data_IF_442144800223
#
_entry.id   IF_442144800223
#
_cell.length_a   1.000
_cell.length_b   1.000
_cell.length_c   1.000
_cell.angle_alpha   90.00
_cell.angle_beta   90.00
_cell.angle_gamma   90.00
#
_symmetry.space_group_name_H-M   'P 1'
#
loop_
_entity.id
_entity.type
_entity.pdbx_description
1 polymer ?
#
# COMPACT_ATOMS: atom_id res chain seq x y z
N UNK A 1 -42.83 9.55 34.16
CA UNK A 1 -41.62 9.41 34.13
C UNK A 1 -40.63 9.64 32.64
N UNK A 2 -40.49 10.52 32.06
CA UNK A 2 -39.75 10.22 30.55
C UNK A 2 -38.12 9.90 30.96
N UNK A 3 -37.51 8.86 30.64
CA UNK A 3 -36.23 8.63 31.23
C UNK A 3 -35.50 8.75 29.83
N UNK A 4 -34.69 10.15 29.77
CA UNK A 4 -33.98 10.30 28.50
C UNK A 4 -32.88 9.48 28.38
N UNK A 5 -32.56 8.72 27.29
CA UNK A 5 -31.15 7.78 27.03
C UNK A 5 -30.20 8.67 26.57
N UNK A 6 -29.54 9.01 26.75
CA UNK A 6 -28.07 10.22 25.74
C UNK A 6 -26.94 8.65 25.64
N UNK A 7 -27.47 8.77 24.19
CA UNK A 7 -26.11 8.10 23.43
C UNK A 7 -25.16 8.69 22.96
N UNK A 8 -23.96 8.83 24.23
CA UNK A 8 -22.75 8.94 23.83
C UNK A 8 -21.95 8.69 22.96
N UNK A 9 -22.31 9.07 21.57
CA UNK A 9 -21.54 8.88 19.98
C UNK A 9 -20.06 8.75 20.17
N UNK A 10 -19.43 7.68 21.19
CA UNK A 10 -18.03 7.81 20.90
C UNK A 10 -17.42 7.30 19.43
N UNK A 11 -17.13 9.00 19.20
CA UNK A 11 -16.13 9.04 17.77
C UNK A 11 -14.82 8.32 18.09
N UNK A 12 -14.28 7.10 16.99
CA UNK A 12 -13.48 6.66 17.30
C UNK A 12 -12.70 7.07 16.18
N UNK A 13 -12.34 8.09 15.79
CA UNK A 13 -11.73 8.88 14.86
C UNK A 13 -10.46 7.89 14.40
N UNK A 14 -10.71 7.07 13.32
CA UNK A 14 -9.48 6.30 12.41
C UNK A 14 -8.56 7.35 12.07
N UNK A 15 -7.34 7.60 12.80
CA UNK A 15 -6.70 8.26 12.62
C UNK A 15 -5.35 7.12 11.30
N UNK A 16 -5.84 7.92 10.10
CA UNK A 16 -5.59 7.65 8.82
C UNK A 16 -3.80 7.66 8.98
N UNK A 17 -2.84 6.86 9.08
CA UNK A 17 -1.81 6.68 8.74
C UNK A 17 -1.16 7.64 7.20
N UNK A 18 -0.22 8.48 6.89
CA UNK A 18 -0.27 9.32 6.01
C UNK A 18 1.03 9.08 5.13
N UNK A 19 1.27 8.80 4.17
CA UNK A 19 2.16 8.96 3.22
C UNK A 19 1.94 9.48 1.44
N UNK A 20 2.46 10.41 1.40
CA UNK A 20 3.19 11.36 0.24
C UNK A 20 4.38 11.90 1.04
N UNK A 21 5.49 12.46 -0.13
CA UNK A 21 6.67 13.17 0.46
C UNK A 21 6.12 14.58 1.85
N UNK A 22 7.12 14.01 3.10
CA UNK A 22 6.51 15.66 3.63
C UNK A 22 8.06 15.45 4.77
N UNK A 23 8.07 16.70 4.82
CA UNK A 23 8.62 17.25 6.00
C UNK A 23 8.87 16.52 7.56
N UNK A 24 9.48 15.79 7.90
CA UNK A 24 9.01 15.09 9.36
C UNK A 24 10.63 15.01 10.23
N UNK A 25 10.06 14.42 11.32
CA UNK A 25 11.29 14.19 12.46
C UNK A 25 10.71 12.89 13.12
N UNK A 26 12.13 12.31 13.40
CA UNK A 26 11.45 11.45 14.20
C UNK A 26 11.32 11.45 15.98
N UNK A 27 10.19 11.35 16.24
CA UNK A 27 9.66 11.40 17.76
C UNK A 27 9.31 10.89 18.40
N UNK A 28 8.89 10.74 19.83
CA UNK A 28 8.84 9.12 20.58
C UNK A 28 7.48 8.48 20.39
N UNK A 29 6.73 9.21 19.38
CA UNK A 29 5.39 8.28 18.77
C UNK A 29 5.36 7.78 17.85
N UNK A 30 6.71 8.39 16.78
CA UNK A 30 6.64 7.89 15.70
C UNK A 30 7.26 9.30 14.80
N UNK A 31 6.96 9.03 13.08
CA UNK A 31 7.36 10.33 12.47
C UNK A 31 5.94 11.06 12.80
N UNK A 32 6.48 12.60 12.72
CA UNK A 32 5.87 13.56 12.95
C UNK A 32 6.23 14.38 12.04
N UNK A 33 5.07 14.73 11.02
CA UNK A 33 5.16 15.47 10.34
C UNK A 33 5.20 16.89 10.58
N UNK A 34 6.13 17.94 9.98
CA UNK A 34 5.87 19.32 10.19
C UNK A 34 5.63 20.14 8.79
N UNK A 35 4.73 21.03 9.06
CA UNK A 35 4.47 21.92 8.21
C UNK A 35 5.89 22.67 8.09
N UNK A 36 6.33 23.39 6.45
CA UNK A 36 7.34 23.45 5.89
C UNK A 36 6.52 25.07 5.45
N UNK A 37 6.21 26.24 6.40
CA UNK A 37 6.58 27.72 5.77
C UNK A 37 7.26 27.93 4.63
N UNK A 38 6.33 28.49 3.49
CA UNK A 38 7.90 28.82 2.74
C UNK A 38 8.25 28.28 1.34
N UNK A 39 7.58 26.68 1.80
CA UNK A 39 7.92 25.11 0.41
C UNK A 39 6.89 24.80 0.09
N UNK A 40 6.55 24.80 -1.41
CA UNK A 40 5.42 25.24 -1.47
C UNK A 40 5.84 23.76 -2.65
N UNK A 41 4.70 23.02 -3.16
CA UNK A 41 5.11 21.64 -4.05
C UNK A 41 3.96 22.59 -5.46
N UNK A 42 5.30 22.75 -6.19
CA UNK A 42 4.82 23.26 -7.53
C UNK A 42 3.74 22.36 -8.68
N UNK A 43 4.45 21.44 -8.27
CA UNK A 43 4.22 19.99 -9.21
C UNK A 43 4.07 18.81 -8.34
N UNK A 44 3.41 17.88 -8.89
CA UNK A 44 3.51 16.36 -8.68
C UNK A 44 3.23 15.43 -9.55
N UNK A 45 3.76 14.56 -10.68
CA UNK A 45 3.40 13.93 -11.40
C UNK A 45 3.41 12.42 -11.28
N UNK A 46 2.65 11.83 -10.53
CA UNK A 46 2.23 10.41 -10.31
C UNK A 46 1.96 9.08 -11.32
N UNK A 47 2.65 8.57 -11.48
CA UNK A 47 2.57 7.12 -11.99
C UNK A 47 2.11 6.02 -11.16
N UNK A 48 1.28 5.14 -11.77
CA UNK A 48 0.88 4.26 -11.18
C UNK A 48 0.22 3.33 -11.82
N UNK A 49 1.45 1.50 -11.95
CA UNK A 49 1.01 0.75 -11.99
C UNK A 49 1.00 -0.66 -10.99
N UNK A 50 0.71 -2.10 -11.39
CA UNK A 50 0.72 -2.86 -10.51
C UNK A 50 2.25 -3.46 -10.16
N UNK A 51 3.05 -2.65 -10.59
CA UNK A 51 4.53 -3.13 -10.98
C UNK A 51 5.41 -2.19 -10.84
N UNK A 52 4.69 -1.02 -10.67
CA UNK A 52 5.91 -0.07 -10.89
C UNK A 52 4.74 1.84 -9.92
N UNK A 53 5.35 2.37 -9.07
CA UNK A 53 5.34 3.53 -8.84
C UNK A 53 6.04 4.49 -9.35
N UNK A 54 6.13 5.44 -9.74
CA UNK A 54 7.02 7.00 -10.54
C UNK A 54 6.08 8.16 -9.90
N UNK A 55 6.82 8.59 -9.05
CA UNK A 55 6.45 10.22 -9.01
C UNK A 55 7.60 11.47 -8.97
N UNK A 56 7.26 12.28 -9.47
CA UNK A 56 7.74 13.52 -9.67
C UNK A 56 7.34 14.83 -9.16
N UNK A 57 8.23 15.18 -7.96
CA UNK A 57 8.09 16.58 -7.57
C UNK A 57 8.64 17.51 -7.97
N UNK A 58 8.15 18.70 -8.07
CA UNK A 58 8.69 20.01 -7.57
C UNK A 58 8.27 20.87 -6.99
N UNK A 59 9.84 21.01 -5.56
CA UNK A 59 8.83 21.83 -5.06
C UNK A 59 9.97 22.90 -5.12
N UNK A 60 9.46 24.32 -4.63
CA UNK A 60 9.98 25.72 -4.71
C UNK A 60 10.08 26.46 -3.35
N UNK A 61 11.45 26.62 -2.80
CA UNK A 61 11.49 27.60 -1.33
C UNK A 61 11.41 29.09 -2.03
N UNK A 62 10.03 29.37 -1.39
CA UNK A 62 9.75 30.74 -1.47
C UNK A 62 10.72 32.20 -0.31
N UNK A 63 11.01 31.21 0.58
CA UNK A 63 11.87 32.32 1.63
C UNK A 63 13.48 32.83 0.96
N UNK A 64 13.85 33.54 1.29
CA UNK A 64 15.36 34.21 1.42
C UNK A 64 16.74 33.33 2.10
N UNK A 65 16.19 32.74 2.74
CA UNK A 65 17.22 31.98 3.10
C UNK A 65 16.91 30.12 2.40
N UNK A 66 18.17 29.51 2.28
CA UNK A 66 18.67 28.08 2.34
C UNK A 66 17.31 27.29 3.82
N UNK A 67 16.81 26.44 3.51
CA UNK A 67 15.99 25.08 4.19
C UNK A 67 16.50 23.90 4.08
N UNK A 68 16.92 23.58 5.12
CA UNK A 68 17.68 22.09 5.11
C UNK A 68 16.68 21.33 6.40
N UNK A 69 16.22 20.39 5.80
CA UNK A 69 15.01 19.03 6.30
C UNK A 69 14.68 17.86 6.16
N UNK A 70 14.51 17.16 6.90
CA UNK A 70 14.55 15.84 6.75
C UNK A 70 13.19 15.50 6.13
N UNK A 71 13.59 15.08 4.97
CA UNK A 71 12.39 14.57 4.27
C UNK A 71 12.07 13.09 4.67
N UNK A 72 10.39 12.52 4.78
CA UNK A 72 10.27 11.46 5.11
C UNK A 72 9.26 10.72 3.80
N UNK A 73 9.69 9.65 2.86
CA UNK A 73 8.65 9.11 2.21
C UNK A 73 8.04 7.77 3.37
N UNK A 74 7.06 7.68 3.91
CA UNK A 74 6.73 6.27 4.64
C UNK A 74 6.17 5.60 2.99
N UNK A 75 5.74 4.48 3.88
CA UNK A 75 5.29 3.05 2.91
C UNK A 75 3.72 3.40 3.75
N UNK A 76 2.73 3.20 2.58
CA UNK A 76 1.30 2.79 2.64
C UNK A 76 1.08 1.68 3.25
N UNK A 77 0.09 1.72 4.59
CA UNK A 77 0.06 0.54 5.79
C UNK A 77 -1.11 -0.33 4.18
N UNK A 78 -0.81 -1.82 4.45
CA UNK A 78 -1.37 -2.44 4.24
C UNK A 78 -2.59 -3.21 4.47
N UNK A 79 -3.53 -2.61 3.33
CA UNK A 79 -4.94 -3.13 3.81
C UNK A 79 -5.35 -4.15 3.78
N UNK A 80 -4.87 -5.33 2.63
CA UNK A 80 -4.83 -6.51 2.53
C UNK A 80 -4.14 -7.48 3.13
N UNK A 81 -4.48 -8.66 3.99
CA UNK A 81 -3.73 -9.80 4.69
C UNK A 81 -2.63 -10.27 3.56
N UNK A 82 -3.27 -10.35 2.19
CA UNK A 82 -1.83 -10.71 1.32
C UNK A 82 -1.38 -9.70 0.53
N UNK A 83 -0.85 -8.08 0.78
CA UNK A 83 -0.39 -7.23 0.72
C UNK A 83 0.23 -7.46 1.83
N UNK A 84 0.17 -7.41 3.05
CA UNK A 84 0.85 -7.50 4.38
C UNK A 84 1.85 -8.64 4.88
N UNK A 85 1.62 -9.72 4.14
CA UNK A 85 2.65 -10.78 3.59
C UNK A 85 3.73 -10.16 2.84
N UNK A 86 3.52 -10.21 1.62
CA UNK A 86 3.78 -9.95 0.23
C UNK A 86 4.96 -8.77 0.68
N UNK A 87 4.73 -7.85 1.33
CA UNK A 87 5.37 -6.33 1.28
C UNK A 87 6.48 -6.81 2.59
N UNK A 88 6.53 -7.29 3.67
CA UNK A 88 7.20 -7.43 4.47
C UNK A 88 8.60 -7.96 4.57
N UNK A 89 9.82 -7.31 4.66
CA UNK A 89 11.43 -7.87 4.29
C UNK A 89 11.39 -9.00 5.65
N UNK A 90 10.96 -9.13 6.36
CA UNK A 90 11.36 -9.89 7.85
C UNK A 90 10.40 -11.12 7.72
N UNK A 91 8.91 -10.86 7.06
CA UNK A 91 8.34 -12.10 6.34
C UNK A 91 9.13 -12.70 5.24
N UNK A 92 9.69 -12.37 4.36
CA UNK A 92 10.51 -12.57 2.98
C UNK A 92 12.12 -13.38 3.52
N UNK A 93 12.16 -12.76 4.01
CA UNK A 93 14.07 -13.04 4.48
C UNK A 93 13.87 -14.70 5.56
N UNK A 94 12.30 -14.50 6.19
CA UNK A 94 12.42 -15.94 6.96
C UNK A 94 11.68 -17.26 6.12
N UNK A 95 10.95 -16.28 5.47
CA UNK A 95 10.68 -17.36 4.30
C UNK A 95 11.73 -17.65 3.36
N UNK A 96 12.37 -17.06 3.29
CA UNK A 96 14.11 -17.59 2.67
C UNK A 96 14.98 -18.56 3.34
N UNK A 97 14.62 -18.26 4.46
CA UNK A 97 15.67 -19.02 5.56
C UNK A 97 15.16 -20.37 5.85
N UNK A 98 13.50 -20.35 5.52
CA UNK A 98 12.91 -21.76 6.15
C UNK A 98 13.09 -22.37 4.64
N UNK A 99 12.95 -22.20 3.64
CA UNK A 99 12.86 -22.60 2.79
C UNK A 99 14.85 -23.77 2.22
N UNK A 100 15.87 -22.66 2.61
CA UNK A 100 16.89 -22.68 2.60
C UNK A 100 17.24 -24.22 3.73
N UNK A 101 16.63 -23.99 4.75
CA UNK A 101 16.81 -24.97 6.10
C UNK A 101 15.83 -26.19 5.60
N UNK A 102 15.03 -26.21 5.16
CA UNK A 102 13.34 -27.47 5.13
C UNK A 102 14.29 -27.85 3.61
N UNK A 103 14.90 -27.06 2.46
CA UNK A 103 15.22 -27.67 1.09
C UNK A 103 16.51 -27.08 0.79
N UNK A 104 17.76 -27.06 1.47
CA UNK A 104 18.85 -27.24 1.09
C UNK A 104 19.47 -27.47 -0.35
N UNK A 105 19.51 -28.41 -0.89
CA UNK A 105 19.29 -28.53 -2.46
C UNK A 105 17.82 -28.10 -3.46
N UNK A 106 17.18 -27.17 -2.87
CA UNK A 106 16.33 -26.38 -3.85
C UNK A 106 16.39 -25.49 -4.31
N UNK A 107 16.19 -24.59 -5.54
CA UNK A 107 16.80 -23.26 -5.45
C UNK A 107 15.62 -22.02 -5.68
N UNK A 108 14.56 -22.46 -4.78
CA UNK A 108 13.08 -22.14 -4.99
C UNK A 108 13.02 -20.64 -4.13
N UNK A 109 14.52 -20.79 -2.50
CA UNK A 109 14.19 -19.15 -2.17
C UNK A 109 15.34 -18.27 -2.79
N UNK A 110 15.85 -18.71 -3.83
CA UNK A 110 16.50 -18.01 -4.78
C UNK A 110 16.03 -17.50 -5.85
N UNK A 111 14.67 -18.31 -6.50
CA UNK A 111 13.49 -17.38 -7.19
C UNK A 111 12.38 -17.05 -6.33
N UNK A 112 12.52 -16.71 -5.15
CA UNK A 112 11.86 -15.89 -4.32
C UNK A 112 11.38 -14.43 -5.14
N UNK A 113 10.64 -13.80 -4.87
CA UNK A 113 10.69 -11.92 -5.58
C UNK A 113 11.15 -11.36 -4.59
N UNK A 114 11.90 -10.43 -4.74
CA UNK A 114 12.71 -9.37 -3.55
C UNK A 114 11.28 -8.76 -3.05
N UNK A 115 11.44 -8.23 -1.78
CA UNK A 115 9.82 -7.68 -1.05
C UNK A 115 9.46 -6.69 -2.09
N UNK A 116 8.62 -6.32 -2.08
CA UNK A 116 7.86 -4.72 -2.12
C UNK A 116 8.70 -3.55 -1.77
N UNK A 117 9.15 -2.09 -2.71
CA UNK A 117 9.83 -1.42 -1.98
C UNK A 117 11.46 -1.60 -1.97
N UNK A 118 11.65 -3.09 -2.24
CA UNK A 118 13.22 -3.08 -2.04
C UNK A 118 14.21 -2.51 -3.29
N UNK A 119 13.64 -2.23 -3.84
CA UNK A 119 14.09 -1.09 -5.19
C UNK A 119 14.12 -0.03 -5.15
N UNK A 120 13.54 1.09 -4.15
CA UNK A 120 13.05 2.17 -3.84
C UNK A 120 14.38 2.92 -4.14
N UNK A 121 14.29 4.60 -4.92
CA UNK A 121 15.32 4.86 -5.13
C UNK A 121 14.95 6.25 -5.03
N UNK A 122 15.52 7.23 -4.65
CA UNK A 122 15.62 8.51 -4.69
C UNK A 122 16.32 9.42 -5.64
N UNK A 123 16.23 10.30 -6.72
CA UNK A 123 16.90 11.64 -7.42
C UNK A 123 16.43 12.59 -7.35
N UNK A 124 17.48 13.81 -6.86
CA UNK A 124 17.40 14.73 -6.47
C UNK A 124 18.30 15.68 -8.03
N UNK A 125 17.44 16.78 -8.73
CA UNK A 125 18.41 17.62 -9.61
C UNK A 125 19.02 16.64 -10.42
N UNK A 126 18.67 15.16 -10.70
CA UNK A 126 18.69 14.75 -11.87
C UNK A 126 20.45 13.70 -11.13
N UNK A 127 20.31 13.40 -9.43
CA UNK A 127 21.73 13.14 -8.66
C UNK A 127 20.96 12.16 -7.52
N UNK A 128 21.29 10.48 -7.94
CA UNK A 128 21.14 10.01 -6.88
C UNK A 128 21.56 10.32 -5.67
N UNK A 129 20.27 10.48 -4.40
CA UNK A 129 20.56 10.22 -2.81
C UNK A 129 20.47 9.23 -1.91
N UNK A 130 21.16 9.41 -1.39
CA UNK A 130 21.40 8.01 -0.39
C UNK A 130 20.24 8.45 0.88
N UNK A 131 19.59 7.34 0.90
CA UNK A 131 18.73 7.84 2.09
C UNK A 131 18.26 6.48 3.43
N UNK A 132 17.57 6.79 4.62
CA UNK A 132 18.08 5.65 5.56
C UNK A 132 16.34 4.77 5.63
N UNK A 133 16.43 3.79 6.13
CA UNK A 133 15.09 2.75 6.64
C UNK A 133 14.83 3.11 7.73
N UNK A 134 13.90 3.70 7.96
CA UNK A 134 12.95 3.28 9.64
C UNK A 134 12.03 2.35 9.94
N UNK A 135 12.10 1.52 10.77
CA UNK A 135 10.98 0.75 11.17
C UNK A 135 10.06 0.67 12.36
N UNK A 136 9.18 1.00 12.76
CA UNK A 136 8.33 1.36 13.87
C UNK A 136 7.55 0.11 13.91
N UNK A 137 7.02 0.07 14.97
CA UNK A 137 6.06 -0.79 15.78
C UNK A 137 5.12 0.44 15.89
N UNK A 138 3.87 0.24 15.39
CA UNK A 138 2.63 1.22 16.36
C UNK A 138 1.47 0.51 16.44
N UNK A 139 1.28 1.06 17.70
CA UNK A 139 0.10 0.06 18.75
C UNK A 139 -1.07 1.74 18.93
N UNK A 140 -2.34 1.67 18.57
CA UNK A 140 -3.25 2.54 18.78
C UNK A 140 -2.42 4.05 18.45
N UNK A 141 -1.40 4.45 17.27
CA UNK A 141 -1.24 5.47 16.72
C UNK A 141 0.12 6.09 17.48
N UNK A 142 0.80 5.28 18.48
CA UNK A 142 1.84 5.43 19.55
C UNK A 142 2.79 4.47 19.18
N UNK A 143 4.20 4.84 18.98
CA UNK A 143 5.61 4.30 18.93
C UNK A 143 5.86 3.21 20.22
N UNK A 144 5.78 2.47 19.96
CA UNK A 144 6.27 0.92 20.94
C UNK A 144 6.98 0.46 20.18
N UNK A 145 8.19 0.55 19.10
CA UNK A 145 9.33 0.01 18.90
C UNK A 145 10.30 -0.53 19.90
N UNK A 146 10.53 0.34 20.64
CA UNK A 146 11.66 -0.01 21.88
C UNK A 146 10.87 -1.15 22.88
N UNK A 147 10.05 -1.00 22.95
CA UNK A 147 9.15 -2.58 23.51
C UNK A 147 9.80 -3.71 22.79
N UNK A 148 9.72 -3.77 21.44
CA UNK A 148 10.35 -5.02 20.82
C UNK A 148 11.92 -4.95 20.68
N UNK A 149 12.71 -3.68 20.46
CA UNK A 149 13.97 -3.98 20.57
C UNK A 149 14.69 -4.69 21.81
N UNK A 150 13.84 -3.96 23.17
CA UNK A 150 14.25 -4.84 24.83
C UNK A 150 14.18 -6.17 24.38
N UNK A 151 12.70 -7.25 23.80
CA UNK A 151 12.94 -8.48 24.39
C UNK A 151 13.29 -8.83 22.94
N UNK A 152 14.11 -8.46 21.90
CA UNK A 152 14.56 -8.94 20.77
C UNK A 152 13.63 -9.52 19.63
N UNK A 153 12.25 -9.12 19.92
CA UNK A 153 11.25 -9.60 19.15
C UNK A 153 10.93 -8.87 17.62
N UNK A 154 10.51 -9.64 16.69
CA UNK A 154 10.43 -8.88 15.37
C UNK A 154 9.22 -7.87 15.08
N UNK A 155 9.43 -6.81 14.62
CA UNK A 155 8.35 -5.71 14.74
C UNK A 155 7.24 -6.64 13.74
N UNK A 156 7.79 -7.09 12.65
CA UNK A 156 6.04 -7.77 12.06
C UNK A 156 5.11 -8.38 12.69
N UNK A 157 3.89 -8.00 12.60
CA UNK A 157 2.70 -8.72 13.11
C UNK A 157 2.60 -10.27 12.57
N UNK A 158 2.88 -10.15 11.55
CA UNK A 158 3.02 -11.68 10.81
C UNK A 158 3.68 -12.67 11.15
N UNK A 159 5.04 -11.93 11.56
CA UNK A 159 5.85 -13.04 12.39
C UNK A 159 5.95 -13.37 13.39
N UNK A 160 4.61 -12.70 14.23
CA UNK A 160 4.17 -12.88 15.74
C UNK A 160 2.90 -13.72 16.02
N UNK A 161 2.07 -13.91 14.77
CA UNK A 161 0.74 -14.51 14.74
C UNK A 161 1.05 -15.86 14.50
N UNK A 162 2.43 -16.58 14.13
CA UNK A 162 2.55 -17.84 13.77
C UNK A 162 1.76 -18.41 12.48
N UNK A 163 1.10 -17.45 11.77
CA UNK A 163 -0.14 -18.10 10.66
C UNK A 163 0.41 -18.69 10.07
N UNK A 164 1.74 -18.85 9.74
CA UNK A 164 2.95 -19.79 9.10
C UNK A 164 3.37 -20.83 9.35
N UNK A 165 2.72 -22.06 9.89
CA UNK A 165 3.29 -23.02 10.67
C UNK A 165 4.17 -23.51 9.86
N UNK A 166 5.67 -23.88 10.78
CA UNK A 166 6.70 -24.22 9.80
C UNK A 166 6.61 -26.22 9.57
N UNK A 167 7.33 -26.36 9.35
CA UNK A 167 7.48 -28.08 8.99
C UNK A 167 8.37 -28.77 9.86
N UNK A 168 8.68 -27.86 10.98
CA UNK A 168 9.82 -28.08 12.02
C UNK A 168 9.13 -27.66 13.40
N UNK A 169 9.10 -29.20 14.01
CA UNK A 169 8.60 -29.15 15.63
C UNK A 169 8.99 -27.43 16.76
N UNK A 170 10.40 -27.83 16.50
CA UNK A 170 11.40 -26.80 16.69
C UNK A 170 11.11 -25.47 16.85
N UNK A 171 10.56 -24.52 15.58
CA UNK A 171 10.32 -23.34 14.96
C UNK A 171 8.70 -23.34 15.21
N UNK A 172 8.13 -24.23 14.96
CA UNK A 172 6.80 -24.14 15.75
C UNK A 172 6.55 -24.09 17.71
N UNK A 173 7.75 -24.37 18.50
CA UNK A 173 7.85 -24.09 19.89
C UNK A 173 8.23 -22.52 19.83
N UNK A 174 9.18 -22.17 19.22
CA UNK A 174 9.88 -20.95 19.50
C UNK A 174 8.87 -19.86 19.15
N UNK A 175 8.02 -19.96 18.67
CA UNK A 175 6.65 -19.72 18.00
C UNK A 175 5.54 -19.25 19.28
N UNK A 176 5.86 -20.47 19.80
CA UNK A 176 4.39 -20.66 20.68
C UNK A 176 5.17 -19.43 21.76
N UNK A 177 6.42 -19.95 22.22
CA UNK A 177 6.75 -19.10 23.59
C UNK A 177 6.89 -17.51 23.28
N UNK A 178 7.03 -17.17 21.89
CA UNK A 178 7.27 -16.00 21.20
C UNK A 178 5.48 -15.40 21.55
N UNK A 179 4.51 -15.94 21.20
CA UNK A 179 3.26 -16.05 21.17
C UNK A 179 2.45 -15.52 22.74
N UNK A 180 3.24 -16.55 23.67
CA UNK A 180 2.91 -16.38 25.32
C UNK A 180 3.27 -15.07 25.82
N UNK A 181 4.91 -14.52 25.20
CA UNK A 181 5.29 -13.40 25.09
C UNK A 181 4.76 -11.93 24.88
N UNK A 182 3.78 -11.96 23.72
CA UNK A 182 3.40 -11.14 23.08
C UNK A 182 2.19 -10.89 24.25
N UNK A 183 1.65 -11.75 24.33
CA UNK A 183 0.17 -11.81 25.11
C UNK A 183 0.45 -11.00 26.59
N UNK A 184 1.63 -11.57 27.34
CA UNK A 184 2.34 -11.18 28.44
C UNK A 184 2.71 -9.64 28.52
N UNK A 185 2.85 -9.11 27.40
CA UNK A 185 3.19 -7.63 26.73
C UNK A 185 1.88 -6.87 26.26
N UNK A 186 0.98 -7.64 26.52
CA UNK A 186 0.01 -6.55 26.05
C UNK A 186 -0.18 -6.52 24.55
N UNK A 187 0.26 -7.09 23.81
CA UNK A 187 1.05 -6.91 22.13
C UNK A 187 -0.08 -7.36 21.83
N UNK A 188 -0.96 -8.77 22.39
CA UNK A 188 -1.63 -9.68 21.55
C UNK A 188 -3.24 -9.68 21.82
N UNK A 189 -3.97 -10.35 21.24
CA UNK A 189 -5.39 -10.81 21.70
C UNK A 189 -5.64 -12.23 22.26
N UNK A 190 -6.16 -12.52 23.72
CA UNK A 190 -7.06 -13.52 23.45
C UNK A 190 -6.67 -15.08 22.57
N UNK A 191 -6.76 -14.78 21.50
CA UNK A 191 -7.30 -14.99 19.65
C UNK A 191 -5.82 -14.84 19.44
N UNK A 192 -4.81 -14.27 19.95
CA UNK A 192 -3.45 -14.38 18.97
C UNK A 192 -3.49 -13.57 17.96
N UNK A 193 -4.39 -12.22 17.62
CA UNK A 193 -4.37 -11.24 17.08
C UNK A 193 -3.41 -10.06 17.44
N UNK A 194 -2.26 -9.89 16.78
CA UNK A 194 -1.45 -8.60 17.22
C UNK A 194 -2.29 -7.38 16.86
N UNK A 195 -2.03 -6.43 17.92
CA UNK A 195 -2.28 -5.44 19.00
C UNK A 195 -1.57 -4.04 18.01
N UNK A 196 -0.56 -4.34 17.24
CA UNK A 196 0.13 -3.14 16.71
C UNK A 196 0.31 -3.54 15.03
N UNK A 197 1.02 -2.60 14.47
CA UNK A 197 1.15 -2.79 12.88
C UNK A 197 2.49 -2.10 12.71
N UNK A 198 3.22 -2.72 11.68
CA UNK A 198 4.21 -2.25 11.23
C UNK A 198 4.20 -1.01 10.45
N UNK A 199 5.42 0.09 10.43
CA UNK A 199 5.26 1.35 9.67
C UNK A 199 6.78 1.56 9.14
N UNK A 200 6.68 1.17 7.99
CA UNK A 200 8.27 1.82 7.30
C UNK A 200 8.40 2.65 6.50
N UNK A 201 9.83 3.68 6.39
CA UNK A 201 9.71 4.85 6.11
C UNK A 201 10.80 4.88 5.74
N UNK A 202 11.10 5.59 4.31
CA UNK A 202 12.36 5.68 3.72
C UNK A 202 12.65 7.36 4.07
N UNK A 203 13.61 7.87 4.17
CA UNK A 203 14.14 9.48 4.64
C UNK A 203 15.61 9.88 4.62
N UNK A 204 15.82 10.71 4.20
CA UNK A 204 17.02 11.89 3.76
C UNK A 204 16.76 12.90 4.16
N UNK A 205 18.09 13.87 4.00
CA UNK A 205 18.13 15.39 4.23
C UNK A 205 17.82 15.82 3.48
N UNK A 206 17.22 16.89 2.85
CA UNK A 206 17.12 17.34 1.71
C UNK A 206 17.39 19.19 1.56
N UNK A 207 18.20 19.72 1.05
CA UNK A 207 17.94 21.54 1.30
C UNK A 207 17.73 21.76 -0.32
N UNK A 208 16.50 23.01 0.28
CA UNK A 208 15.96 23.71 -0.69
C UNK A 208 16.63 25.20 -0.68
N UNK A 209 17.65 25.52 -1.56
CA UNK A 209 17.90 27.01 -2.04
C UNK A 209 16.87 27.82 -2.03
N UNK A 210 17.43 29.52 -1.30
CA UNK A 210 16.40 30.41 -1.37
C UNK A 210 16.21 30.75 -2.75
N UNK A 211 14.44 31.17 -3.28
CA UNK A 211 13.65 31.35 -4.47
C UNK A 211 14.11 30.33 -5.21
N UNK A 212 14.75 28.93 -5.52
CA UNK A 212 15.13 27.85 -6.25
C UNK A 212 13.71 26.46 -5.78
N UNK A 213 13.86 26.08 -7.29
CA UNK A 213 13.51 25.12 -7.32
C UNK A 213 14.32 23.86 -7.14
N UNK A 214 13.67 22.87 -6.65
CA UNK A 214 14.26 21.34 -6.66
C UNK A 214 13.26 20.21 -7.26
N UNK A 215 13.73 19.71 -7.66
CA UNK A 215 13.12 18.18 -8.43
C UNK A 215 12.72 16.90 -7.49
N UNK A 216 12.62 16.41 -7.27
CA UNK A 216 12.66 14.97 -6.57
C UNK A 216 12.02 13.70 -7.34
N UNK A 217 12.50 13.10 -7.18
CA UNK A 217 11.93 11.45 -8.06
C UNK A 217 12.35 10.53 -7.28
N UNK A 218 11.23 9.76 -7.38
CA UNK A 218 11.06 8.47 -6.76
C UNK A 218 10.69 7.39 -7.61
N UNK A 219 10.86 6.24 -7.52
CA UNK A 219 10.16 5.15 -8.02
C UNK A 219 10.87 3.36 -7.11
N UNK A 220 9.79 2.84 -7.17
CA UNK A 220 9.89 1.34 -6.36
C UNK A 220 8.64 0.97 -7.13
N UNK A 221 8.95 -0.77 -6.94
CA UNK A 221 7.75 -1.85 -6.63
C UNK A 221 6.74 -1.78 -5.57
N UNK A 222 5.63 -1.46 -6.12
CA UNK A 222 4.54 -1.21 -4.87
C UNK A 222 4.27 -2.53 -4.29
N UNK A 223 3.50 -2.65 -3.04
CA UNK A 223 2.96 -3.67 -2.50
C UNK A 223 1.70 -4.13 -3.15
N UNK A 224 1.46 -5.51 -3.59
CA UNK A 224 0.31 -6.12 -4.16
C UNK A 224 -0.63 -6.94 -3.59
N UNK A 225 -1.67 -6.27 -2.51
CA UNK A 225 -2.86 -6.91 -2.54
C UNK A 225 -3.14 -7.99 -3.48
N UNK A 226 -3.85 -9.27 -3.13
CA UNK A 226 -4.43 -9.71 -4.58
C UNK A 226 -5.71 -10.80 -3.88
N UNK A 227 -6.49 -10.46 -4.90
CA UNK A 227 -7.58 -11.98 -5.02
C UNK A 227 -7.68 -12.57 -6.59
N UNK A 228 -7.73 -13.60 -6.28
CA UNK A 228 -8.03 -14.09 -7.85
C UNK A 228 -9.32 -14.95 -7.87
N UNK A 229 -9.77 -15.21 -9.15
CA UNK A 229 -11.04 -15.86 -9.62
C UNK A 229 -10.58 -16.83 -10.48
N UNK A 230 -11.39 -18.07 -9.96
CA UNK A 230 -10.75 -19.09 -11.57
C UNK A 230 -12.22 -19.71 -12.07
N UNK A 231 -12.75 -19.08 -13.03
CA UNK A 231 -13.64 -19.86 -13.73
C UNK A 231 -13.64 -21.33 -13.59
N UNK A 232 -14.76 -21.67 -13.97
CA UNK A 232 -15.44 -23.13 -13.92
C UNK A 232 -16.11 -23.19 -15.29
N UNK A 233 -15.82 -24.32 -15.82
CA UNK A 233 -16.76 -24.29 -17.16
C UNK A 233 -17.89 -25.34 -17.39
N UNK A 234 -18.37 -26.07 -15.98
CA UNK A 234 -18.84 -26.98 -15.75
C UNK A 234 -20.18 -26.57 -15.22
N UNK A 235 -19.97 -25.51 -14.76
CA UNK A 235 -21.28 -24.74 -13.92
C UNK A 235 -21.38 -22.97 -15.10
N UNK A 236 -22.84 -22.62 -14.68
CA UNK A 236 -23.24 -21.09 -15.06
C UNK A 236 -21.79 -20.51 -15.17
N UNK A 237 -21.25 -19.10 -15.40
CA UNK A 237 -20.20 -18.35 -15.14
C UNK A 237 -20.47 -17.64 -14.01
N UNK A 238 -21.93 -16.65 -13.96
CA UNK A 238 -22.82 -16.43 -13.17
C UNK A 238 -22.70 -16.60 -11.73
N UNK A 239 -22.67 -17.85 -11.82
CA UNK A 239 -23.26 -18.69 -10.28
C UNK A 239 -21.64 -19.04 -9.95
N UNK A 240 -20.89 -19.43 -10.39
CA UNK A 240 -19.60 -19.61 -9.81
C UNK A 240 -18.91 -18.85 -9.54
N UNK A 241 -19.25 -17.26 -10.39
CA UNK A 241 -18.39 -15.59 -9.75
C UNK A 241 -19.16 -15.46 -8.72
N UNK A 242 -20.80 -15.79 -8.44
CA UNK A 242 -20.94 -15.43 -7.39
C UNK A 242 -20.82 -16.38 -6.39
N UNK A 243 -20.30 -17.49 -6.26
CA UNK A 243 -19.97 -18.51 -5.06
C UNK A 243 -18.63 -17.73 -4.52
N UNK A 244 -17.92 -17.39 -5.50
CA UNK A 244 -16.37 -16.85 -5.31
C UNK A 244 -16.67 -15.14 -4.48
N UNK A 245 -17.64 -14.61 -5.15
CA UNK A 245 -17.42 -13.20 -4.45
C UNK A 245 -18.26 -13.35 -2.95
N UNK A 246 -19.17 -14.46 -2.73
CA UNK A 246 -20.02 -14.22 -1.52
C UNK A 246 -18.94 -14.13 -0.44
N UNK A 247 -17.99 -15.62 -0.23
CA UNK A 247 -16.85 -14.85 0.71
C UNK A 247 -15.59 -13.59 1.09
N UNK A 248 -15.91 -13.04 -0.23
CA UNK A 248 -14.91 -11.95 -0.04
C UNK A 248 -16.21 -10.23 -0.27
N UNK A 249 -17.13 -10.70 0.27
CA UNK A 249 -18.12 -9.30 0.48
C UNK A 249 -17.52 -7.96 0.68
N UNK A 250 -16.51 -8.03 2.03
CA UNK A 250 -16.08 -6.50 2.48
C UNK A 250 -14.53 -6.46 1.67
N UNK A 251 -14.29 -7.39 1.37
CA UNK A 251 -13.21 -6.66 0.18
C UNK A 251 -13.65 -6.14 -0.70
N UNK A 252 -14.88 -6.97 -1.64
CA UNK A 252 -15.22 -6.26 -2.73
C UNK A 252 -16.01 -5.17 -2.33
N UNK A 253 -16.42 -4.36 -1.44
CA UNK A 253 -17.37 -3.31 -0.83
C UNK A 253 -15.95 -2.01 -0.82
N UNK A 254 -14.70 -2.63 -0.44
CA UNK A 254 -13.61 -2.18 -0.62
C UNK A 254 -12.67 -1.93 -1.74
N UNK A 255 -13.30 -2.71 -3.10
CA UNK A 255 -12.80 -2.50 -4.49
C UNK A 255 -13.48 -1.15 -5.54
N UNK A 256 -14.38 -0.80 -4.34
CA UNK A 256 -15.05 0.02 -5.64
C UNK A 256 -15.91 -0.62 -6.60
N UNK A 257 -16.85 -1.23 -6.74
CA UNK A 257 -16.98 -2.05 -7.97
C UNK A 257 -17.92 -1.00 -8.74
N UNK A 258 -18.13 0.03 -8.56
CA UNK A 258 -19.17 0.90 -9.03
C UNK A 258 -18.42 2.15 -9.92
N UNK A 259 -17.20 1.86 -9.11
CA UNK A 259 -16.32 3.25 -9.44
C UNK A 259 -15.62 3.03 -10.56
N UNK A 260 -15.31 2.46 -11.79
CA UNK A 260 -14.14 2.31 -12.47
C UNK A 260 -13.78 4.03 -12.71
N UNK A 261 -12.24 3.50 -13.08
CA UNK A 261 -11.47 4.53 -13.04
C UNK A 261 -11.58 4.96 -14.42
N UNK A 262 -12.25 6.18 -15.25
CA UNK A 262 -12.00 5.87 -16.41
C UNK A 262 -12.85 5.66 -17.87
N UNK A 263 -13.04 4.48 -17.13
CA UNK A 263 -13.46 3.35 -17.95
C UNK A 263 -15.15 3.30 -17.95
N UNK A 264 -15.12 2.15 -19.13
CA UNK A 264 -16.59 2.60 -19.70
C UNK A 264 -17.53 1.24 -18.62
N UNK A 265 -17.05 0.40 -18.27
CA UNK A 265 -17.81 -1.06 -17.68
C UNK A 265 -16.91 -0.33 -15.92
N UNK A 266 -17.93 -1.38 -15.39
CA UNK A 266 -17.75 -1.42 -14.03
C UNK A 266 -16.96 -2.40 -13.48
N UNK A 267 -16.28 -2.73 -12.38
CA UNK A 267 -15.57 -4.05 -12.03
C UNK A 267 -16.23 -5.64 -12.06
N UNK A 268 -17.96 -5.15 -11.75
CA UNK A 268 -18.86 -6.38 -11.88
C UNK A 268 -18.91 -6.81 -13.23
N UNK A 269 -19.20 -6.03 -13.53
CA UNK A 269 -19.64 -6.12 -15.31
C UNK A 269 -18.19 -6.64 -16.04
N UNK A 270 -17.20 -5.92 -15.88
CA UNK A 270 -15.92 -6.64 -16.48
C UNK A 270 -15.94 -8.03 -16.41
N UNK A 271 -15.61 -8.49 -15.06
CA UNK A 271 -15.93 -9.69 -13.88
C UNK A 271 -16.71 -11.03 -14.77
N UNK A 272 -17.74 -10.40 -14.69
CA UNK A 272 -18.65 -10.95 -15.97
C UNK A 272 -18.25 -11.61 -16.95
N UNK A 273 -18.01 -10.52 -17.81
CA UNK A 273 -17.67 -10.44 -19.29
C UNK A 273 -16.66 -11.47 -19.50
N UNK A 274 -15.55 -11.61 -18.40
CA UNK A 274 -14.43 -12.63 -18.24
C UNK A 274 -14.04 -13.96 -17.86
N UNK A 275 -15.28 -13.78 -17.20
CA UNK A 275 -15.93 -15.23 -16.63
C UNK A 275 -16.49 -16.04 -18.37
N UNK A 276 -17.56 -15.28 -18.57
CA UNK A 276 -18.42 -15.81 -19.99
C UNK A 276 -17.10 -15.98 -20.92
N UNK A 277 -16.15 -15.23 -21.12
CA UNK A 277 -14.99 -15.69 -22.31
C UNK A 277 -14.30 -16.84 -21.75
N UNK A 278 -13.91 -17.02 -20.56
CA UNK A 278 -13.10 -18.26 -19.82
C UNK A 278 -14.09 -19.27 -20.23
N UNK A 279 -15.58 -19.30 -19.65
CA UNK A 279 -16.18 -20.58 -20.32
C UNK A 279 -16.01 -21.25 -21.86
N UNK A 280 -15.45 -20.57 -22.60
CA UNK A 280 -15.29 -20.72 -24.19
C UNK A 280 -14.11 -21.70 -23.96
N UNK A 281 -12.92 -21.35 -22.86
CA UNK A 281 -12.10 -21.77 -23.34
C UNK A 281 -11.69 -23.97 -22.47
N UNK A 282 -10.86 -24.56 -23.67
CA UNK A 282 -10.70 -25.63 -22.82
C UNK A 282 -9.68 -25.67 -21.75
N UNK A 283 -9.32 -24.87 -21.45
CA UNK A 283 -7.85 -25.08 -20.17
C UNK A 283 -8.59 -23.86 -19.09
N UNK A 284 -9.42 -24.41 -17.87
CA UNK A 284 -9.79 -23.21 -16.88
C UNK A 284 -8.72 -22.20 -16.37
N UNK A 285 -7.38 -22.96 -16.57
CA UNK A 285 -6.39 -21.92 -16.10
C UNK A 285 -6.04 -20.57 -16.68
N UNK A 286 -6.39 -20.71 -18.13
CA UNK A 286 -6.20 -19.32 -19.00
C UNK A 286 -7.81 -18.46 -18.67
N UNK A 287 -8.50 -18.79 -17.80
CA UNK A 287 -9.32 -17.83 -17.65
C UNK A 287 -9.49 -17.37 -16.04
N UNK A 288 -8.25 -17.32 -15.66
CA UNK A 288 -7.79 -17.18 -14.35
C UNK A 288 -8.08 -15.79 -14.08
N UNK A 289 -8.55 -14.62 -13.04
CA UNK A 289 -8.39 -13.39 -13.02
C UNK A 289 -8.03 -13.03 -11.58
N UNK A 290 -7.05 -12.32 -12.02
CA UNK A 290 -6.32 -11.70 -10.81
C UNK A 290 -7.05 -10.08 -10.61
N UNK A 291 -7.39 -9.46 -9.58
CA UNK A 291 -7.49 -8.45 -9.02
C UNK A 291 -6.19 -7.38 -8.19
N UNK A 292 -5.42 -6.86 -8.20
CA UNK A 292 -4.56 -6.69 -7.38
C UNK A 292 -4.56 -4.95 -6.55
N UNK A 293 -4.67 -5.21 -5.59
CA UNK A 293 -4.54 -3.69 -5.23
C UNK A 293 -3.30 -3.21 -4.77
N UNK A 294 -3.16 -1.40 -4.86
CA UNK A 294 -1.77 -0.73 -4.83
C UNK A 294 -2.14 0.37 -4.51
N UNK A 295 -2.16 0.57 -2.85
CA UNK A 295 -1.90 1.57 -1.97
C UNK A 295 -1.17 2.65 -1.98
N UNK A 296 -1.63 3.46 -1.98
CA UNK A 296 -0.42 4.55 -2.63
C UNK A 296 -0.69 6.24 -1.39
N UNK A 297 -0.08 6.81 -0.91
CA UNK A 297 -1.20 7.95 -0.07
C UNK A 297 -0.91 9.42 -0.59
N UNK A 298 -1.48 9.68 -0.79
CA UNK A 298 -1.59 11.36 -1.07
C UNK A 298 -1.82 12.51 -0.28
N UNK A 299 -2.87 12.17 1.03
CA UNK A 299 -3.45 12.96 1.98
C UNK A 299 -1.67 14.11 2.37
N UNK A 300 -0.43 13.80 2.51
CA UNK A 300 0.25 14.35 3.21
C UNK A 300 0.95 15.22 2.36
N UNK A 301 0.40 15.47 1.26
CA UNK A 301 1.00 16.51 -0.10
C UNK A 301 0.36 17.62 0.79
N UNK A 302 -0.47 17.54 1.71
CA UNK A 302 -0.76 18.92 2.13
C UNK A 302 -0.34 19.57 3.36
N UNK A 303 0.90 18.69 4.11
CA UNK A 303 1.58 19.01 4.99
C UNK A 303 2.54 20.78 4.39
N UNK A 304 2.61 20.55 2.63
CA UNK A 304 3.40 21.77 2.46
C UNK A 304 2.50 22.80 2.37
N UNK A 305 3.16 24.07 2.16
CA UNK A 305 2.45 24.94 1.78
C UNK A 305 1.48 25.61 0.76
N UNK A 306 0.28 25.49 1.02
CA UNK A 306 -0.57 25.45 -0.37
C UNK A 306 -1.17 24.53 -0.71
N UNK A 307 -1.66 24.10 -1.49
CA UNK A 307 -2.39 23.41 -2.43
C UNK A 307 -1.19 22.89 -3.46
N UNK A 308 -1.03 21.58 -3.94
CA UNK A 308 -0.69 21.30 -5.29
C UNK A 308 -0.94 22.08 -6.37
N UNK A 309 0.10 23.29 -6.68
CA UNK A 309 -0.36 23.73 -7.76
C UNK A 309 -0.52 22.76 -9.11
N UNK A 310 -0.08 21.83 -9.53
CA UNK A 310 -0.08 21.10 -10.91
C UNK A 310 0.27 19.56 -10.63
N UNK A 311 -1.34 18.80 -10.70
CA UNK A 311 -1.34 17.64 -9.65
C UNK A 311 -1.69 16.80 -11.14
N UNK A 312 -1.25 15.71 -11.76
CA UNK A 312 -0.96 14.92 -12.55
C UNK A 312 -1.24 13.28 -11.83
N UNK A 313 -2.08 12.90 -12.16
CA UNK A 313 -2.27 11.28 -11.87
C UNK A 313 -2.63 10.43 -13.11
N UNK A 314 -1.28 9.52 -13.57
CA UNK A 314 -1.24 8.32 -15.10
C UNK A 314 -1.56 7.46 -14.20
N UNK A 315 -2.44 6.22 -14.38
CA UNK A 315 -2.67 5.14 -14.15
C UNK A 315 -2.43 4.31 -15.46
N UNK A 316 -1.25 3.31 -15.24
CA UNK A 316 -0.88 2.43 -16.29
C UNK A 316 -2.49 1.14 -16.07
N UNK A 317 -3.18 1.36 -17.27
CA UNK A 317 -3.91 0.04 -17.07
C UNK A 317 -3.55 -1.16 -18.21
N UNK A 318 -3.73 -2.34 -17.08
CA UNK A 318 -3.59 -3.83 -18.01
C UNK A 318 -4.33 -4.00 -18.97
N UNK A 319 -3.54 -4.66 -20.04
CA UNK A 319 -3.48 -5.08 -21.21
C UNK A 319 -4.79 -6.39 -21.07
N UNK A 320 -6.41 -5.43 -21.63
CA UNK A 320 -7.88 -6.26 -21.43
C UNK A 320 -8.29 -6.36 -20.08
N UNK A 321 -7.50 -5.69 -18.90
CA UNK A 321 -8.01 -4.98 -18.01
C UNK A 321 -8.62 -4.04 -17.30
N UNK A 322 -9.16 -3.92 -16.19
CA UNK A 322 -9.47 -2.75 -15.45
C UNK A 322 -9.40 -1.99 -14.75
N UNK A 323 -9.51 -0.88 -14.05
CA UNK A 323 -9.39 -0.33 -13.01
C UNK A 323 -10.46 0.40 -12.32
N UNK A 324 -10.50 -0.16 -10.95
CA UNK A 324 -11.37 0.73 -10.10
C UNK A 324 -11.03 1.78 -8.68
N UNK A 325 -11.39 2.42 -8.28
CA UNK A 325 -10.96 3.33 -7.08
C UNK A 325 -11.75 4.22 -6.55
N UNK A 326 -11.36 3.91 -5.36
CA UNK A 326 -12.45 4.79 -4.61
C UNK A 326 -12.28 6.17 -4.32
N UNK A 327 -12.10 6.46 -4.96
CA UNK A 327 -11.08 8.33 -4.77
C UNK A 327 -12.27 8.84 -5.59
N UNK A 328 -12.48 9.97 -4.90
CA UNK A 328 -14.22 10.70 -5.52
C UNK A 328 -13.97 11.73 -6.79
N UNK A 329 -13.61 11.11 -7.80
CA UNK A 329 -13.07 11.54 -8.93
C UNK A 329 -14.41 10.93 -10.13
N UNK A 330 -14.95 12.34 -10.49
CA UNK A 330 -16.09 11.86 -11.59
C UNK A 330 -15.25 11.20 -13.01
N UNK A 331 -15.83 10.32 -13.40
CA UNK A 331 -15.12 9.80 -15.08
C UNK A 331 -15.19 11.06 -16.16
N UNK A 332 -15.57 11.92 -15.99
CA UNK A 332 -15.26 13.14 -16.94
C UNK A 332 -14.44 13.68 -16.79
N UNK A 333 -13.69 13.71 -15.65
CA UNK A 333 -12.39 14.14 -15.42
C UNK A 333 -10.82 13.36 -15.39
N UNK A 334 -11.26 11.93 -15.94
CA UNK A 334 -10.06 11.35 -16.64
C UNK A 334 -10.51 11.20 -17.92
N UNK A 335 -8.93 11.51 -18.66
CA UNK A 335 -8.70 10.99 -20.07
C UNK A 335 -8.01 10.11 -20.69
N UNK A 336 -8.46 9.27 -21.16
CA UNK A 336 -7.77 8.09 -21.95
C UNK A 336 -6.22 8.89 -22.75
N UNK A 337 -5.09 8.70 -22.57
CA UNK A 337 -3.86 9.79 -23.24
C UNK A 337 -3.73 8.77 -24.63
N UNK A 338 -3.99 7.06 -23.79
CA UNK A 338 -3.90 5.90 -25.05
C UNK A 338 -4.55 4.62 -24.57
N UNK A 339 -4.27 3.90 -25.44
CA UNK A 339 -5.20 2.61 -24.84
C UNK A 339 -4.67 1.95 -23.72
N UNK A 340 -3.84 2.19 -23.00
CA UNK A 340 -3.35 1.30 -21.80
C UNK A 340 -3.18 2.94 -20.63
N UNK A 341 -3.18 4.18 -21.02
CA UNK A 341 -2.97 4.92 -19.64
C UNK A 341 -4.25 5.89 -19.37
N UNK A 342 -4.32 6.33 -18.14
CA UNK A 342 -5.67 6.94 -17.76
C UNK A 342 -5.15 7.74 -17.05
N UNK A 343 -5.50 9.22 -17.28
CA UNK A 343 -4.63 10.51 -16.62
C UNK A 343 -6.11 11.32 -16.20
N UNK A 344 -5.73 11.78 -14.86
CA UNK A 344 -6.52 12.88 -14.43
C UNK A 344 -5.10 14.12 -14.33
N UNK A 345 -5.92 14.80 -14.14
CA UNK A 345 -4.97 16.64 -14.18
C UNK A 345 -6.07 17.38 -13.31
N UNK A 346 -5.72 18.30 -12.44
CA UNK A 346 -5.98 19.19 -12.19
C UNK A 346 -4.97 20.26 -11.45
N UNK A 347 -5.29 21.84 -11.54
CA UNK A 347 -4.12 22.83 -11.12
C UNK A 347 -5.49 23.36 -9.22
N UNK A 348 -4.17 23.65 -8.59
CA UNK A 348 -4.64 24.12 -6.81
C UNK A 348 -4.85 22.49 -6.49
N UNK A 349 -4.84 21.43 -6.58
CA UNK A 349 -5.02 20.32 -6.16
C UNK A 349 -4.99 19.68 -4.82
N UNK A 350 -5.74 19.99 -3.68
CA UNK A 350 -5.45 19.63 -2.36
C UNK A 350 -6.05 17.98 -2.12
N UNK A 351 -5.11 17.75 -1.67
CA UNK A 351 -5.00 15.82 -1.12
C UNK A 351 -6.51 15.97 -0.47
N UNK A 352 -7.75 15.07 -0.69
CA UNK A 352 -8.67 14.89 0.34
C UNK A 352 -8.79 13.40 0.76
N UNK A 353 -7.48 13.01 0.53
CA UNK A 353 -7.45 11.24 1.06
C UNK A 353 -6.73 10.46 -0.07
N UNK A 354 -6.38 9.25 0.38
CA UNK A 354 -5.33 8.37 0.03
C UNK A 354 -5.99 7.91 -1.65
N UNK A 355 -5.18 6.49 -2.21
CA UNK A 355 -5.54 6.35 -3.39
C UNK A 355 -5.07 5.01 -2.90
N UNK A 356 -6.65 4.41 -2.90
CA UNK A 356 -6.62 2.48 -3.20
C UNK A 356 -7.06 2.43 -4.41
N UNK A 357 -5.98 1.25 -5.15
CA UNK A 357 -6.19 1.39 -6.85
C UNK A 357 -6.30 -0.43 -6.97
N UNK A 358 -7.59 -0.74 -7.44
CA UNK A 358 -7.52 -2.01 -7.97
C UNK A 358 -7.25 -2.24 -9.53
N UNK A 359 -6.56 -3.14 -9.86
CA UNK A 359 -6.27 -3.30 -11.09
C UNK A 359 -6.73 -5.06 -11.27
N UNK A 360 -8.07 -5.24 -12.37
CA UNK A 360 -8.45 -6.01 -12.89
C UNK A 360 -7.78 -6.73 -14.05
N UNK A 361 -7.17 -7.62 -13.77
CA UNK A 361 -5.90 -8.62 -14.78
C UNK A 361 -6.79 -9.60 -15.41
N UNK A 362 -7.25 -10.12 -16.63
CA UNK A 362 -7.30 -11.25 -16.86
C UNK A 362 -5.84 -12.18 -17.36
N UNK A 363 -5.45 -13.55 -16.63
CA UNK A 363 -4.44 -14.15 -16.76
C UNK A 363 -4.84 -14.46 -18.44
N UNK A 364 -3.86 -14.04 -19.22
CA UNK A 364 -3.57 -14.10 -20.52
C UNK A 364 -2.26 -14.57 -20.71
N UNK A 365 -1.28 -15.64 -20.96
CA UNK A 365 -0.46 -16.43 -20.98
C UNK A 365 0.46 -15.63 -22.61
#
# INVERSE_FOLDING_TARGET
>A
MRISLIFLLMICGIQNVRANDSAGSVGAGGIVFHKTPGIVMEEEDLFISPDLVKVSYIFKNNTTKDKTIEVFFPIPMQSSLSAQISWDEEVQQEMKEQENRNHPSSNQAQKMEEAPFSNFSVIVNGKPVQFKTENRALKDGKDITAVFQKHALPLSPILASCSYPTEREEDNKKCGERIKLYKKLGLMTSEGHPLWQKQVSYHWTQTFPAGKEVKIEHSYRPARGFIFFVPNNTRPPEEVLIQQLMPSGAWLSQAYPDRPFGGKSDLISWLIQQFRRASSSTNPSNGMIWIYEVDYILSTGSNWEGPIKNFTLTIEQPKGGIVSSGWPIERKHVKAINSHQLQFHQKNFKPVGDLKIFFGIPYTQ
#
